data_IF_033676094286
#
_entry.id   IF_033676094286
#
_cell.length_a   1.000
_cell.length_b   1.000
_cell.length_c   1.000
_cell.angle_alpha   90.00
_cell.angle_beta   90.00
_cell.angle_gamma   90.00
#
_symmetry.space_group_name_H-M   'P 1'
#
loop_
_entity.id
_entity.type
_entity.pdbx_description
1 polymer ?
#
# COMPACT_ATOMS: atom_id res chain seq x y z
N UNK A 1 13.61 -44.26 -11.21
CA UNK A 1 12.80 -43.77 -10.30
C UNK A 1 11.38 -44.06 -10.68
N UNK A 2 10.61 -44.24 -9.97
CA UNK A 2 9.38 -44.78 -10.10
C UNK A 2 8.55 -43.37 -9.37
N UNK A 3 8.19 -42.51 -9.75
CA UNK A 3 6.87 -41.32 -9.26
C UNK A 3 5.15 -42.12 -9.31
N UNK A 4 5.98 -41.92 -7.30
CA UNK A 4 4.55 -42.60 -6.69
C UNK A 4 3.62 -41.23 -6.64
N UNK A 5 2.61 -41.60 -8.09
CA UNK A 5 1.14 -40.76 -8.08
C UNK A 5 0.17 -41.03 -6.44
N UNK A 6 0.20 -39.79 -6.00
CA UNK A 6 -0.21 -39.54 -4.95
C UNK A 6 -1.63 -39.99 -4.90
N UNK A 7 -2.10 -41.39 -4.11
CA UNK A 7 -3.58 -41.26 -4.26
C UNK A 7 -4.53 -40.49 -3.76
N UNK A 8 -5.56 -39.90 -3.84
CA UNK A 8 -6.98 -39.47 -3.62
C UNK A 8 -6.68 -39.43 -2.57
N UNK A 9 -6.73 -40.85 -1.90
CA UNK A 9 -7.26 -40.87 -0.49
C UNK A 9 -6.01 -39.90 0.51
N UNK A 10 -4.39 -40.23 -0.41
CA UNK A 10 -3.80 -39.41 0.77
C UNK A 10 -3.86 -38.62 0.31
N UNK A 11 -4.10 -37.79 -0.46
CA UNK A 11 -4.34 -36.00 -0.61
C UNK A 11 -5.20 -35.65 0.57
N UNK A 12 -6.72 -36.25 0.56
CA UNK A 12 -8.17 -36.43 1.54
C UNK A 12 -7.16 -36.52 2.58
N UNK A 13 -6.59 -37.16 3.23
CA UNK A 13 -6.00 -37.12 4.52
C UNK A 13 -4.71 -35.85 4.51
N UNK A 14 -4.04 -35.54 3.97
CA UNK A 14 -3.24 -34.35 4.11
C UNK A 14 -4.19 -32.77 4.51
N UNK A 15 -5.48 -32.98 4.13
CA UNK A 15 -6.00 -31.69 3.65
C UNK A 15 -6.94 -31.90 4.98
N UNK A 16 -7.09 -32.69 5.52
CA UNK A 16 -7.47 -32.26 7.14
C UNK A 16 -7.12 -31.02 8.11
N UNK A 17 -8.27 -30.20 8.53
CA UNK A 17 -7.68 -28.98 9.46
C UNK A 17 -7.66 -27.95 8.45
N UNK A 18 -7.07 -27.60 6.86
CA UNK A 18 -7.06 -27.06 5.51
C UNK A 18 -8.66 -26.18 5.68
N UNK A 19 -8.46 -25.09 5.84
CA UNK A 19 -9.39 -24.16 5.52
C UNK A 19 -9.07 -23.21 3.76
N UNK A 20 -10.28 -23.43 3.10
CA UNK A 20 -10.14 -23.04 2.08
C UNK A 20 -10.82 -21.91 1.92
N UNK A 21 -9.89 -20.43 1.44
CA UNK A 21 -10.26 -18.86 1.46
C UNK A 21 -10.85 -18.19 0.60
N UNK A 22 -11.71 -18.09 0.17
CA UNK A 22 -12.22 -17.12 -0.97
C UNK A 22 -11.65 -16.12 -1.38
N UNK A 23 -11.41 -15.59 -2.45
CA UNK A 23 -10.37 -14.35 -2.70
C UNK A 23 -10.06 -14.48 -4.06
N UNK A 24 -9.12 -13.72 -4.37
CA UNK A 24 -8.23 -13.28 -5.89
C UNK A 24 -6.92 -13.87 -6.27
N UNK A 25 -6.75 -13.96 -7.39
CA UNK A 25 -4.86 -14.25 -7.63
C UNK A 25 -4.72 -12.95 -8.64
N UNK A 26 -3.75 -12.11 -8.06
CA UNK A 26 -3.13 -11.05 -8.72
C UNK A 26 -2.13 -11.59 -9.20
N UNK A 27 -1.96 -11.23 -10.69
CA UNK A 27 -1.15 -11.39 -11.49
C UNK A 27 -0.17 -10.12 -11.69
N UNK A 28 1.15 -9.63 -11.11
CA UNK A 28 1.79 -8.80 -11.38
C UNK A 28 2.90 -8.65 -12.83
N UNK A 29 2.32 -7.32 -13.59
CA UNK A 29 3.15 -7.62 -15.12
C UNK A 29 5.00 -7.54 -14.69
N UNK A 30 5.14 -6.74 -13.75
CA UNK A 30 6.36 -6.32 -13.78
C UNK A 30 6.55 -5.85 -12.05
N UNK A 31 8.17 -6.16 -11.75
CA UNK A 31 8.93 -5.72 -10.53
C UNK A 31 8.05 -4.73 -9.70
N UNK A 32 7.86 -3.33 -9.87
CA UNK A 32 7.41 -2.40 -9.56
C UNK A 32 6.03 -2.52 -9.00
N UNK A 33 5.24 -2.99 -9.93
CA UNK A 33 3.63 -3.28 -9.85
C UNK A 33 3.94 -3.88 -8.08
N UNK A 34 4.55 -5.30 -8.35
CA UNK A 34 4.61 -6.25 -7.45
C UNK A 34 5.20 -5.83 -5.59
N UNK A 35 5.97 -4.67 -6.43
CA UNK A 35 6.82 -3.95 -4.64
C UNK A 35 5.53 -3.08 -4.14
N UNK A 36 5.11 -1.89 -5.32
CA UNK A 36 4.07 -1.29 -4.50
C UNK A 36 3.04 -1.83 -3.95
N UNK A 37 2.10 -3.15 -4.44
CA UNK A 37 1.34 -3.65 -4.16
C UNK A 37 1.63 -3.87 -2.60
N UNK A 38 2.88 -4.35 -2.29
CA UNK A 38 3.36 -5.00 -0.94
C UNK A 38 3.18 -3.77 0.35
N UNK A 39 4.08 -2.66 -0.65
CA UNK A 39 4.17 -1.52 0.16
C UNK A 39 2.84 -0.96 1.01
N UNK A 40 1.51 -0.81 -0.61
CA UNK A 40 0.26 -0.36 0.35
C UNK A 40 -0.07 -1.43 0.97
N UNK A 41 0.06 -2.61 1.18
CA UNK A 41 -0.71 -3.49 2.28
C UNK A 41 0.24 -3.18 3.35
N UNK A 42 1.59 -2.31 3.81
CA UNK A 42 1.85 -2.72 4.90
C UNK A 42 1.65 -1.21 5.33
N UNK A 43 0.75 -0.20 4.82
CA UNK A 43 1.07 0.97 5.49
C UNK A 43 -0.05 0.97 6.41
N UNK A 44 -1.42 0.78 6.24
CA UNK A 44 -2.26 0.19 6.85
C UNK A 44 -3.17 -0.77 7.39
N UNK A 45 -3.56 -1.12 8.63
CA UNK A 45 -3.75 -2.90 9.10
C UNK A 45 -5.30 -2.36 8.78
N UNK A 46 -5.93 -1.94 8.72
CA UNK A 46 -7.45 -2.09 8.61
C UNK A 46 -7.75 -2.18 7.13
N UNK A 47 -6.88 -2.54 6.31
CA UNK A 47 -6.97 -2.30 4.80
C UNK A 47 -5.73 -3.32 4.12
N UNK A 48 -5.43 -4.31 4.80
CA UNK A 48 -4.46 -5.15 4.18
C UNK A 48 -5.55 -6.14 3.37
N UNK A 49 -5.04 -6.17 2.12
CA UNK A 49 -5.65 -6.91 1.37
C UNK A 49 -4.77 -8.21 0.57
N UNK A 50 -3.51 -8.24 0.89
CA UNK A 50 -2.95 -9.31 0.19
C UNK A 50 -2.67 -9.96 1.86
N UNK A 51 -3.13 -11.50 1.41
CA UNK A 51 -3.23 -12.25 2.27
C UNK A 51 -1.58 -13.37 2.17
N UNK A 52 -1.47 -13.37 0.78
CA UNK A 52 -0.24 -14.77 0.41
C UNK A 52 0.88 -13.88 -0.78
N UNK A 53 2.06 -14.08 -0.65
CA UNK A 53 2.68 -14.45 -1.98
C UNK A 53 2.81 -15.79 -1.99
N UNK A 54 2.64 -15.72 -3.29
CA UNK A 54 2.91 -17.00 -4.02
C UNK A 54 3.79 -16.96 -5.19
N UNK A 55 4.88 -17.66 -4.43
CA UNK A 55 6.61 -17.75 -5.45
C UNK A 55 6.32 -18.71 -6.25
N UNK A 56 6.42 -18.74 -7.37
CA UNK A 56 5.93 -19.91 -8.27
C UNK A 56 6.98 -20.78 -8.82
N UNK A 57 7.84 -20.98 -7.16
CA UNK A 57 8.84 -22.06 -7.43
C UNK A 57 8.29 -23.37 -7.01
N UNK A 58 7.09 -23.78 -6.47
CA UNK A 58 6.58 -24.73 -6.23
C UNK A 58 5.27 -25.14 -6.82
N UNK A 59 5.12 -24.44 -7.91
CA UNK A 59 3.61 -24.93 -8.94
C UNK A 59 3.83 -24.98 -9.99
N UNK A 60 4.45 -26.71 -10.54
CA UNK A 60 4.57 -27.03 -11.42
C UNK A 60 4.32 -27.59 -12.05
N UNK A 61 2.74 -26.60 -12.35
CA UNK A 61 1.82 -27.09 -13.18
C UNK A 61 1.25 -26.23 -14.23
N UNK A 62 1.93 -25.94 -15.33
CA UNK A 62 1.32 -25.36 -16.50
C UNK A 62 1.09 -23.48 -16.82
N UNK A 63 2.33 -23.32 -15.62
CA UNK A 63 2.32 -21.43 -15.90
C UNK A 63 3.57 -21.17 -16.29
N UNK A 64 3.78 -20.60 -17.54
CA UNK A 64 5.11 -20.41 -18.48
C UNK A 64 5.62 -19.47 -17.67
N UNK A 65 7.15 -20.17 -18.05
CA UNK A 65 7.98 -19.22 -17.80
C UNK A 65 9.27 -18.09 -17.31
N UNK A 66 8.09 -17.72 -16.55
CA UNK A 66 8.12 -15.96 -15.94
C UNK A 66 8.04 -16.31 -14.67
N UNK A 67 8.96 -15.34 -13.45
CA UNK A 67 8.72 -16.03 -11.83
C UNK A 67 7.47 -14.68 -11.81
N UNK A 68 6.39 -15.36 -12.14
CA UNK A 68 5.03 -14.77 -12.00
C UNK A 68 4.92 -14.44 -10.71
N UNK A 69 5.41 -13.33 -10.24
CA UNK A 69 4.38 -12.64 -8.54
C UNK A 69 3.36 -12.33 -8.42
N UNK A 70 2.90 -13.65 -8.26
CA UNK A 70 1.51 -14.12 -7.98
C UNK A 70 1.26 -13.38 -6.10
N UNK A 71 -0.20 -12.62 -6.06
CA UNK A 71 -0.58 -12.20 -4.95
C UNK A 71 -1.64 -13.05 -4.68
N UNK A 72 -2.08 -13.57 -3.26
CA UNK A 72 -3.63 -14.10 -2.81
C UNK A 72 -4.16 -12.69 -2.17
N UNK A 73 -5.19 -12.41 -2.67
CA UNK A 73 -6.21 -11.21 -2.17
C UNK A 73 -7.50 -11.36 -1.95
N UNK A 74 -8.01 -11.54 -0.31
CA UNK A 74 -9.26 -11.66 -0.01
C UNK A 74 -10.31 -10.75 -0.95
N UNK A 75 -10.08 -9.81 -0.74
CA UNK A 75 -11.61 -8.92 -1.69
C UNK A 75 -10.43 -8.20 -2.22
N UNK A 76 -11.21 -8.18 -3.45
CA UNK A 76 -10.10 -7.37 -4.88
C UNK A 76 -10.66 -6.18 -5.32
N UNK A 77 -12.00 -6.06 -4.88
CA UNK A 77 -12.39 -4.36 -4.58
C UNK A 77 -11.53 -3.67 -3.89
N UNK A 78 -11.50 -4.02 -2.24
CA UNK A 78 -10.83 -3.45 -2.09
C UNK A 78 -8.98 -3.05 -2.36
N UNK A 79 -8.48 -3.87 -2.55
CA UNK A 79 -6.94 -3.88 -3.68
C UNK A 79 -7.35 -2.96 -4.64
N UNK A 80 -8.54 -2.52 -5.61
CA UNK A 80 -7.98 -2.16 -6.82
C UNK A 80 -8.95 -0.54 -6.16
N UNK A 81 -9.58 -0.18 -4.95
CA UNK A 81 -9.64 1.01 -4.13
C UNK A 81 -8.37 1.70 -3.72
N UNK A 82 -7.38 0.82 -3.24
CA UNK A 82 -6.48 1.10 -2.80
C UNK A 82 -5.31 1.35 -4.00
N UNK A 83 -5.38 0.55 -5.01
CA UNK A 83 -4.57 1.08 -5.69
C UNK A 83 -4.80 2.07 -6.60
N UNK A 84 -6.08 2.02 -6.91
CA UNK A 84 -6.95 3.92 -7.23
C UNK A 84 -6.54 4.88 -6.73
N UNK A 85 -6.79 5.07 -5.11
CA UNK A 85 -6.43 5.89 -4.46
C UNK A 85 -4.78 6.56 -3.88
N UNK A 86 -4.25 5.60 -4.76
CA UNK A 86 -2.64 5.54 -4.67
C UNK A 86 -1.79 6.34 -5.78
N UNK A 87 -2.65 6.03 -7.27
CA UNK A 87 -2.68 6.54 -8.30
C UNK A 87 -2.90 7.59 -8.84
N UNK A 88 -4.34 8.08 -7.69
CA UNK A 88 -4.47 9.38 -8.05
C UNK A 88 -3.95 10.51 -7.17
N UNK A 89 -3.66 10.98 -7.61
CA UNK A 89 -2.87 12.25 -6.96
C UNK A 89 -3.24 13.85 -6.48
N UNK A 90 -4.43 13.88 -6.62
CA UNK A 90 -5.87 14.24 -5.48
C UNK A 90 -6.37 13.55 -5.26
N UNK A 91 -6.18 12.56 -4.61
CA UNK A 91 -7.22 11.74 -3.72
C UNK A 91 -7.08 12.04 -2.33
N UNK A 92 -6.33 12.96 -1.74
CA UNK A 92 -6.35 13.74 -0.40
C UNK A 92 -7.14 14.71 -0.55
N UNK A 93 -7.33 15.24 -1.74
CA UNK A 93 -7.96 16.54 -1.93
C UNK A 93 -9.48 16.26 -1.56
N UNK A 94 -10.49 15.04 -1.94
CA UNK A 94 -11.82 14.75 -1.48
C UNK A 94 -12.31 14.43 -0.63
N UNK A 95 -10.87 13.98 0.32
CA UNK A 95 -11.20 13.57 1.84
C UNK A 95 -10.80 14.85 2.68
N UNK A 96 -11.58 16.12 2.45
CA UNK A 96 -11.82 17.00 3.28
C UNK A 96 -10.73 17.06 4.51
N UNK A 97 -9.12 17.36 3.80
CA UNK A 97 -8.10 17.41 4.46
C UNK A 97 -7.91 19.07 5.62
N UNK A 98 -8.88 18.78 6.26
CA UNK A 98 -8.07 19.88 7.55
C UNK A 98 -7.08 19.54 8.55
N UNK A 99 -6.30 18.93 8.17
CA UNK A 99 -5.35 18.56 8.09
C UNK A 99 -4.10 19.61 7.35
N UNK A 100 -4.00 20.59 8.21
CA UNK A 100 -2.99 21.80 8.27
C UNK A 100 -1.76 22.01 7.05
N UNK A 101 -2.29 22.81 6.74
CA UNK A 101 -1.34 23.49 5.51
C UNK A 101 0.05 23.70 6.11
N UNK A 102 0.98 22.76 5.84
CA UNK A 102 2.40 22.52 6.63
C UNK A 102 2.83 24.15 5.39
N UNK A 103 2.73 25.15 5.97
CA UNK A 103 3.27 26.19 5.11
C UNK A 103 4.64 25.95 5.07
N UNK A 104 5.62 26.08 4.32
CA UNK A 104 7.52 26.17 4.36
C UNK A 104 7.47 27.85 5.18
N UNK A 105 7.93 27.65 6.24
CA UNK A 105 8.29 28.88 6.68
C UNK A 105 9.34 29.10 6.70
N UNK A 106 9.79 30.06 5.51
CA UNK A 106 11.43 30.23 5.49
C UNK A 106 11.43 31.44 6.38
N UNK A 107 12.38 31.14 7.50
CA UNK A 107 12.95 31.93 8.50
C UNK A 107 13.37 33.02 7.25
N UNK A 108 13.38 33.79 7.32
CA UNK A 108 13.71 35.19 7.10
C UNK A 108 14.11 36.19 8.50
N UNK A 109 15.21 35.67 9.03
CA UNK A 109 16.36 36.24 9.99
C UNK A 109 16.70 37.56 9.75
N UNK A 110 16.17 38.64 9.79
CA UNK A 110 16.82 40.12 10.63
C UNK A 110 16.10 41.07 11.34
N UNK A 111 16.47 40.84 12.74
CA UNK A 111 17.03 41.77 13.31
C UNK A 111 16.16 43.23 13.62
N UNK A 112 16.19 43.74 15.07
CA UNK A 112 16.27 44.76 15.33
C UNK A 112 15.33 46.11 15.04
N UNK A 113 15.11 46.98 16.35
CA UNK A 113 15.38 47.06 16.92
C UNK A 113 14.73 48.26 17.71
N UNK A 114 13.76 49.31 18.53
CA UNK A 114 13.75 50.26 19.25
C UNK A 114 13.93 51.58 18.64
N UNK A 115 12.63 52.44 18.95
CA UNK A 115 12.79 53.80 19.75
C UNK A 115 11.40 54.68 19.75
N UNK A 116 11.03 55.21 21.31
CA UNK A 116 9.78 55.47 21.52
C UNK A 116 10.29 57.32 20.85
N UNK A 117 9.22 57.86 20.60
CA UNK A 117 9.78 59.45 20.36
C UNK A 117 8.09 60.13 20.74
N UNK A 118 7.81 60.84 22.37
CA UNK A 118 7.25 62.17 22.74
C UNK A 118 7.56 62.67 22.10
N UNK A 119 6.22 63.67 21.55
CA UNK A 119 6.65 64.85 21.45
C UNK A 119 5.24 65.81 21.49
N UNK A 120 5.25 66.10 22.99
CA UNK A 120 4.08 67.47 23.20
C UNK A 120 4.73 68.93 22.47
N UNK A 121 3.94 68.95 22.04
CA UNK A 121 4.15 71.11 21.63
C UNK A 121 2.22 71.40 21.35
N UNK A 122 2.25 72.60 22.30
CA UNK A 122 1.13 73.39 22.07
C UNK A 122 1.44 74.67 21.68
N UNK A 123 -0.04 75.00 21.49
CA UNK A 123 -0.26 76.93 21.62
C UNK A 123 -0.11 77.30 20.04
N UNK A 124 -1.22 78.46 19.61
CA UNK A 124 -1.26 79.64 18.87
C UNK A 124 -3.23 79.56 19.10
#
# INVERSE_FOLDING_TARGET
MMHHQASFANLARSLDGVMAEKGALLSCRDAAAFEMLLRLNTNQYSKRFIIANLTTHEAQGGLSNGVERLLFVRNIANAENEIQAWLNPFSSISKGDTSEKRKRIREETETSSTDDDDNSSSSS
#
